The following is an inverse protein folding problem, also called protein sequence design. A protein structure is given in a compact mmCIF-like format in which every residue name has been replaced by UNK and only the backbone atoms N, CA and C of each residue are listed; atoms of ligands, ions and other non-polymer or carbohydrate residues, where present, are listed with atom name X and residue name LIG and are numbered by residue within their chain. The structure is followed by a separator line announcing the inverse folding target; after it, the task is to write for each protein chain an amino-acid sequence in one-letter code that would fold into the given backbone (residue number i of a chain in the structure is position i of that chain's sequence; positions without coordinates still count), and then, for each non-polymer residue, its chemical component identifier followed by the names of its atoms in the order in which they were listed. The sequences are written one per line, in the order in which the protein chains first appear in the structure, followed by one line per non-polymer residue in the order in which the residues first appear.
data_IF_261067983097
#
_entry.id   IF_261067983097
#
_cell.length_a   1.000
_cell.length_b   1.000
_cell.length_c   1.000
_cell.angle_alpha   90.00
_cell.angle_beta   90.00
_cell.angle_gamma   90.00
#
_symmetry.space_group_name_H-M   'P 1'
#
loop_
_entity.id
_entity.type
_entity.pdbx_description
1 polymer ?
#
# COMPACT_ATOMS: atom_id res chain seq x y z
N UNK A 1 -7.35 14.88 23.43
CA UNK A 1 -6.76 14.42 22.12
C UNK A 1 -5.95 13.17 22.13
N UNK A 2 -6.35 11.88 21.02
CA UNK A 2 -5.68 11.23 20.76
C UNK A 2 -4.68 11.19 20.26
N UNK A 3 -3.38 10.30 20.38
CA UNK A 3 -1.66 10.41 19.85
C UNK A 3 -1.70 10.33 18.35
N UNK A 4 -3.06 9.60 18.10
CA UNK A 4 -2.93 9.45 16.28
C UNK A 4 -3.23 10.84 15.54
N UNK A 5 -2.32 11.59 15.11
CA UNK A 5 -2.70 12.74 14.22
C UNK A 5 -3.65 12.25 13.22
N UNK A 6 -4.59 13.89 12.76
CA UNK A 6 -5.44 13.41 11.47
C UNK A 6 -4.23 13.31 10.21
N UNK A 7 -5.34 12.86 9.19
CA UNK A 7 -4.62 12.46 8.07
C UNK A 7 -3.62 13.34 7.47
N UNK A 8 -4.04 14.88 7.23
CA UNK A 8 -3.51 15.82 6.51
C UNK A 8 -2.10 16.20 7.16
N UNK A 9 -1.82 15.80 8.76
CA UNK A 9 -0.69 15.85 9.20
C UNK A 9 0.19 14.74 9.48
N UNK A 10 -0.08 13.98 8.71
CA UNK A 10 0.49 12.50 8.13
C UNK A 10 0.95 12.64 7.07
N UNK A 11 0.11 12.98 6.41
CA UNK A 11 0.84 13.61 4.99
C UNK A 11 1.87 14.07 5.30
N UNK A 12 2.15 15.14 5.23
CA UNK A 12 3.25 16.66 5.63
C UNK A 12 4.50 15.60 6.13
N UNK A 13 4.19 14.71 7.57
CA UNK A 13 5.38 14.30 7.96
C UNK A 13 5.74 12.87 7.38
N UNK A 14 5.13 12.49 6.01
CA UNK A 14 5.68 11.31 5.33
C UNK A 14 6.31 12.40 4.46
N UNK A 15 5.78 13.26 3.74
CA UNK A 15 7.06 13.92 2.88
C UNK A 15 8.02 14.85 3.17
N UNK A 16 7.82 15.43 4.37
CA UNK A 16 9.28 16.08 5.05
C UNK A 16 10.23 14.74 4.74
N UNK A 17 10.15 13.68 5.33
CA UNK A 17 11.56 12.29 5.35
C UNK A 17 11.44 11.43 4.19
N UNK A 18 10.77 11.98 3.25
CA UNK A 18 10.75 11.65 1.94
C UNK A 18 10.04 9.90 2.10
N UNK A 19 8.91 9.91 2.42
CA UNK A 19 8.23 8.60 2.90
C UNK A 19 8.76 7.43 3.30
N UNK A 20 9.75 7.19 3.72
CA UNK A 20 10.39 6.27 4.86
C UNK A 20 11.53 6.84 5.88
N UNK A 21 11.69 6.50 7.03
CA UNK A 21 12.40 6.33 8.08
C UNK A 21 13.59 6.96 8.00
N UNK A 22 13.71 8.35 8.11
CA UNK A 22 14.88 9.02 8.13
C UNK A 22 15.91 8.64 8.73
N UNK A 23 16.34 7.77 9.38
CA UNK A 23 18.00 7.39 10.20
C UNK A 23 18.69 6.79 9.01
N UNK A 24 19.70 7.67 9.16
CA UNK A 24 20.78 6.50 8.36
C UNK A 24 20.70 5.13 8.09
N UNK A 25 20.36 4.70 6.81
CA UNK A 25 20.69 3.14 6.19
C UNK A 25 19.19 2.48 6.68
N UNK A 26 18.36 3.24 7.07
CA UNK A 26 16.86 2.40 7.14
C UNK A 26 15.88 2.66 5.95
N UNK A 27 15.24 3.61 5.88
CA UNK A 27 14.55 4.11 4.79
C UNK A 27 13.27 3.27 5.06
N UNK A 28 13.00 2.17 6.02
CA UNK A 28 11.65 1.38 6.28
C UNK A 28 9.91 2.79 5.83
N UNK A 29 9.14 2.17 5.38
CA UNK A 29 8.21 2.91 5.06
C UNK A 29 6.99 2.61 6.04
N UNK A 30 7.27 1.97 6.82
CA UNK A 30 6.17 1.78 8.02
C UNK A 30 6.12 2.47 9.17
N UNK A 31 5.59 3.71 8.91
CA UNK A 31 6.03 4.73 10.22
C UNK A 31 4.91 4.82 11.13
N UNK A 32 5.34 5.55 12.10
CA UNK A 32 4.54 5.66 13.30
C UNK A 32 5.11 7.16 13.66
N UNK A 33 4.44 7.95 14.41
CA UNK A 33 4.64 9.66 14.84
C UNK A 33 5.01 9.85 16.21
N UNK A 34 5.72 10.15 16.34
CA UNK A 34 6.50 10.68 17.62
C UNK A 34 6.12 11.95 17.62
N UNK A 35 6.18 12.66 18.67
CA UNK A 35 6.34 13.96 19.24
C UNK A 35 7.39 14.38 19.61
N UNK A 36 8.29 15.28 19.60
CA UNK A 36 9.35 15.70 20.30
C UNK A 36 9.55 16.91 20.86
N UNK A 37 8.85 18.10 20.10
CA UNK A 37 9.12 19.58 20.38
C UNK A 37 7.80 20.21 20.46
N UNK A 38 6.95 20.45 21.57
CA UNK A 38 7.29 19.45 22.98
C UNK A 38 7.11 18.63 22.56
N UNK A 39 7.62 17.35 24.05
CA UNK A 39 6.64 15.90 23.81
C UNK A 39 5.25 15.61 23.86
N UNK A 40 5.09 14.50 23.71
CA UNK A 40 3.10 14.32 24.45
C UNK A 40 3.19 14.42 25.37
N UNK A 41 4.18 14.18 26.32
CA UNK A 41 3.64 14.13 27.89
C UNK A 41 3.75 16.23 28.53
N UNK A 42 4.04 16.45 28.08
CA UNK A 42 4.70 17.95 28.30
C UNK A 42 3.46 19.01 27.31
N UNK A 43 3.33 18.76 26.14
CA UNK A 43 1.67 19.19 25.00
C UNK A 43 1.40 18.22 24.30
N UNK A 44 -0.44 18.27 24.49
CA UNK A 44 -1.31 17.29 23.61
C UNK A 44 -1.11 17.85 22.09
N UNK A 45 -0.29 18.08 21.28
CA UNK A 45 -0.59 18.90 20.11
C UNK A 45 -0.37 17.80 18.68
N UNK A 46 -0.42 18.24 17.57
CA UNK A 46 -0.46 17.55 16.15
C UNK A 46 0.27 18.77 15.18
N UNK A 47 0.81 19.50 15.70
CA UNK A 47 1.91 20.40 14.98
C UNK A 47 3.03 19.65 14.33
N UNK A 48 2.97 19.54 12.82
CA UNK A 48 4.01 18.51 12.33
C UNK A 48 6.04 19.54 12.22
N UNK A 49 5.58 20.82 12.75
CA UNK A 49 6.88 21.06 13.66
C UNK A 49 7.41 20.69 14.97
N UNK A 50 6.59 20.18 15.55
CA UNK A 50 7.32 19.20 16.52
C UNK A 50 7.28 18.00 16.45
N UNK A 51 6.74 17.30 15.60
CA UNK A 51 6.54 15.86 15.23
C UNK A 51 7.56 15.88 14.19
N UNK A 52 7.94 13.78 14.23
CA UNK A 52 8.55 13.60 12.73
C UNK A 52 8.06 11.71 12.57
N UNK A 53 8.18 11.22 11.58
CA UNK A 53 7.67 9.96 11.50
C UNK A 53 8.56 9.05 11.25
N UNK A 54 8.64 7.95 12.17
CA UNK A 54 9.78 7.28 12.17
C UNK A 54 9.34 5.64 12.19
N UNK A 55 10.14 4.49 12.00
CA UNK A 55 9.48 3.21 11.69
C UNK A 55 9.73 3.05 13.31
N UNK A 56 9.01 1.97 13.69
CA UNK A 56 8.85 1.41 15.10
C UNK A 56 10.05 1.16 15.93
N UNK A 57 11.30 0.97 14.99
CA UNK A 57 12.51 0.63 16.03
C UNK A 57 12.99 1.91 16.41
N UNK A 58 13.20 2.77 15.45
CA UNK A 58 13.81 3.86 15.42
C UNK A 58 12.59 4.98 16.54
N UNK A 59 11.29 4.74 16.60
CA UNK A 59 10.16 5.71 17.01
C UNK A 59 10.59 5.32 19.12
N UNK A 60 10.61 3.62 19.70
CA UNK A 60 10.87 3.37 20.60
C UNK A 60 12.00 3.70 21.06
N UNK A 61 13.40 3.67 20.28
CA UNK A 61 14.57 4.52 20.51
C UNK A 61 14.42 6.04 20.93
N UNK A 62 13.39 6.53 20.23
CA UNK A 62 13.43 8.01 20.16
C UNK A 62 12.65 8.36 21.66
N UNK A 63 11.66 7.68 21.50
CA UNK A 63 10.76 6.93 23.06
C UNK A 63 11.76 6.99 24.21
N UNK A 64 13.11 6.78 24.11
CA UNK A 64 13.68 6.76 24.79
C UNK A 64 14.97 7.43 25.14
N UNK A 65 14.61 8.52 24.37
CA UNK A 65 15.90 9.14 24.40
C UNK A 65 16.94 9.24 23.50
N UNK A 66 17.03 8.74 22.89
CA UNK A 66 18.93 8.21 22.02
C UNK A 66 18.30 9.07 20.60
N UNK A 67 17.35 9.87 20.58
CA UNK A 67 18.00 10.90 19.70
C UNK A 67 17.37 12.36 20.31
N UNK A 68 18.63 13.48 20.10
CA UNK A 68 18.28 14.76 20.69
C UNK A 68 17.15 15.50 19.60
N UNK A 69 16.45 16.26 20.44
CA UNK A 69 15.61 17.37 19.72
C UNK A 69 16.35 17.51 18.43
N UNK A 70 17.52 18.22 18.08
CA UNK A 70 18.38 19.10 17.03
C UNK A 70 18.34 17.60 16.20
N UNK A 71 19.01 16.55 16.78
CA UNK A 71 18.79 15.42 15.64
C UNK A 71 17.64 15.10 15.28
N UNK A 72 16.51 14.97 15.64
CA UNK A 72 14.85 14.96 14.87
C UNK A 72 14.79 15.79 14.01
N UNK A 73 15.35 17.20 14.33
CA UNK A 73 14.87 18.64 13.26
C UNK A 73 15.79 17.91 12.18
N UNK A 74 17.26 17.72 12.51
CA UNK A 74 18.19 17.26 11.41
C UNK A 74 17.37 15.95 10.67
N UNK A 75 17.28 15.27 10.73
CA UNK A 75 16.34 13.99 10.43
C UNK A 75 15.29 14.39 9.47
N UNK A 76 14.47 15.69 9.68
CA UNK A 76 13.41 16.02 9.29
C UNK A 76 13.79 17.02 7.83
N UNK A 77 15.11 17.59 8.03
CA UNK A 77 15.71 18.64 6.89
C UNK A 77 16.34 17.60 6.06
N UNK A 78 16.88 16.68 6.23
CA UNK A 78 17.68 15.99 5.67
C UNK A 78 17.06 14.38 5.21
N UNK A 79 15.77 14.19 5.62
CA UNK A 79 14.86 13.08 5.49
C UNK A 79 14.30 13.46 3.76
N UNK A 80 13.76 14.46 3.18
CA UNK A 80 13.49 14.59 1.77
C UNK A 80 14.31 13.63 0.97
N UNK A 81 15.51 13.38 1.17
CA UNK A 81 16.57 13.08 0.38
C UNK A 81 16.02 11.64 0.27
N UNK A 82 15.77 10.85 1.34
CA UNK A 82 15.92 9.07 1.75
C UNK A 82 14.98 8.10 0.71
N UNK A 83 14.16 9.44 -0.06
CA UNK A 83 13.08 8.44 -0.83
C UNK A 83 13.62 7.61 -1.75
N UNK A 84 15.50 7.82 -2.04
CA UNK A 84 16.00 6.02 -2.75
C UNK A 84 15.80 4.99 -2.16
N UNK A 85 16.19 5.49 -0.96
CA UNK A 85 16.61 4.45 0.32
C UNK A 85 15.44 3.39 0.60
N UNK A 86 14.42 4.04 0.21
CA UNK A 86 12.66 3.62 1.02
C UNK A 86 12.83 2.05 0.64
N UNK A 87 12.30 1.32 1.34
CA UNK A 87 12.28 -0.03 1.07
C UNK A 87 11.40 -1.13 2.06
N UNK A 88 10.66 -1.82 1.91
CA UNK A 88 9.93 -2.61 2.71
C UNK A 88 9.72 -4.05 2.23
N UNK A 89 9.22 -4.87 3.09
CA UNK A 89 8.80 -6.19 2.72
C UNK A 89 7.51 -6.50 3.33
N UNK A 90 7.00 -7.50 2.68
CA UNK A 90 5.56 -8.22 3.15
C UNK A 90 5.68 -9.49 3.50
N UNK A 91 6.30 -9.95 5.12
CA UNK A 91 6.58 -10.78 5.58
C UNK A 91 5.25 -12.28 6.05
N UNK A 92 4.31 -11.83 5.39
CA UNK A 92 2.86 -12.60 6.66
C UNK A 92 1.87 -12.99 5.74
N UNK A 93 1.97 -13.10 4.20
CA UNK A 93 1.17 -13.46 3.39
C UNK A 93 1.12 -15.46 2.81
N UNK A 94 0.81 -16.03 4.04
CA UNK A 94 0.90 -17.27 3.80
C UNK A 94 -0.14 -18.42 3.31
N UNK A 95 -1.11 -17.24 3.21
CA UNK A 95 -2.58 -18.12 2.50
C UNK A 95 -2.64 -18.22 1.22
N UNK A 96 -3.91 -19.39 0.53
CA UNK A 96 -3.99 -18.90 -0.64
C UNK A 96 -4.44 -17.57 -1.01
N UNK A 97 -4.30 -17.12 -2.36
CA UNK A 97 -4.00 -15.56 -3.10
C UNK A 97 -6.02 -15.47 -3.04
N UNK A 98 -6.81 -14.80 -2.73
CA UNK A 98 -8.41 -14.16 -3.02
C UNK A 98 -8.12 -12.56 -4.07
N UNK A 99 -7.88 -12.58 -5.24
CA UNK A 99 -7.51 -11.06 -5.49
C UNK A 99 -8.95 -10.20 -5.64
N UNK A 100 -8.89 -9.51 -5.47
CA UNK A 100 -10.74 -8.66 -6.09
C UNK A 100 -10.16 -6.92 -6.72
N UNK A 101 -10.31 -7.29 -8.10
CA UNK A 101 -9.95 -6.59 -8.97
C UNK A 101 -11.19 -6.24 -9.88
N UNK A 102 -11.95 -5.35 -9.62
CA UNK A 102 -12.86 -4.50 -10.63
C UNK A 102 -14.32 -4.56 -9.80
N UNK A 103 -14.16 -5.38 -8.40
CA UNK A 103 -15.59 -5.62 -8.19
C UNK A 103 -15.27 -7.22 -8.42
N UNK A 104 -14.67 -7.75 -9.12
CA UNK A 104 -14.71 -9.54 -9.41
C UNK A 104 -13.56 -10.05 -8.33
N UNK A 105 -13.97 -11.24 -8.30
CA UNK A 105 -13.54 -12.08 -7.28
C UNK A 105 -12.53 -13.42 -8.21
N UNK A 106 -11.09 -13.29 -7.65
CA UNK A 106 -9.95 -13.87 -8.41
C UNK A 106 -9.75 -15.04 -7.55
N UNK A 107 -9.42 -16.60 -7.50
CA UNK A 107 -9.26 -17.30 -6.80
C UNK A 107 -7.56 -17.81 -7.31
N UNK A 108 -6.64 -17.98 -6.48
CA UNK A 108 -5.39 -18.32 -6.93
C UNK A 108 -4.70 -17.99 -8.69
N UNK A 109 -5.11 -16.81 -9.17
CA UNK A 109 -4.75 -16.28 -10.39
C UNK A 109 -3.59 -15.31 -9.82
N UNK A 110 -2.80 -15.85 -9.62
CA UNK A 110 -1.16 -14.90 -9.71
C UNK A 110 -0.91 -13.75 -10.59
N UNK A 111 -1.34 -13.36 -11.55
CA UNK A 111 -1.35 -12.06 -12.48
C UNK A 111 -2.86 -11.40 -12.27
N UNK A 112 -2.75 -10.90 -11.53
CA UNK A 112 -3.83 -10.38 -11.03
C UNK A 112 -4.29 -9.03 -11.83
N UNK A 113 -3.57 -8.10 -12.43
CA UNK A 113 -3.69 -7.45 -13.13
C UNK A 113 -2.68 -7.41 -14.51
N UNK A 114 -3.51 -7.29 -15.72
CA UNK A 114 -2.35 -7.50 -16.93
C UNK A 114 -2.81 -6.58 -17.65
N UNK A 115 -1.49 -5.67 -18.86
CA UNK A 115 -2.08 -4.75 -19.68
C UNK A 115 -1.02 -4.76 -20.73
N UNK A 116 -1.70 -5.13 -22.34
CA UNK A 116 -0.60 -5.79 -23.15
C UNK A 116 -0.77 -7.19 -22.36
N UNK A 117 0.70 -7.57 -23.18
CA UNK A 117 0.93 -8.27 -22.71
C UNK A 117 2.26 -8.45 -21.48
N UNK A 118 2.27 -7.48 -20.51
CA UNK A 118 2.79 -7.05 -19.58
C UNK A 118 2.26 -7.54 -17.90
N UNK A 119 2.55 -8.10 -17.25
CA UNK A 119 1.71 -8.33 -15.85
C UNK A 119 2.25 -6.91 -14.94
N UNK A 120 1.01 -6.27 -14.63
CA UNK A 120 0.90 -4.91 -13.87
C UNK A 120 1.16 -4.96 -13.05
N UNK A 121 0.57 -6.03 -12.10
CA UNK A 121 0.13 -6.53 -10.24
C UNK A 121 -0.17 -7.85 -10.70
N UNK A 122 1.05 -8.72 -9.80
CA UNK A 122 1.11 -9.93 -9.58
C UNK A 122 1.70 -10.35 -8.26
N UNK A 123 1.42 -11.88 -8.28
CA UNK A 123 2.10 -12.22 -6.74
C UNK A 123 3.13 -13.29 -7.58
N UNK A 124 4.04 -13.73 -6.51
CA UNK A 124 4.82 -14.87 -6.75
C UNK A 124 5.12 -15.55 -5.55
N UNK A 125 5.71 -16.34 -5.33
CA UNK A 125 5.53 -17.59 -4.29
C UNK A 125 7.19 -17.50 -3.92
N UNK A 126 7.61 -17.06 -2.27
CA UNK A 126 9.27 -17.71 -2.31
C UNK A 126 9.06 -19.20 -2.03
N UNK A 127 10.75 -19.83 -1.49
CA UNK A 127 10.82 -21.10 -1.19
C UNK A 127 10.00 -21.40 -0.07
N UNK A 128 9.43 -20.45 0.95
CA UNK A 128 8.90 -21.16 2.15
C UNK A 128 7.07 -20.17 1.71
N UNK A 129 6.64 -20.73 0.69
CA UNK A 129 5.76 -19.98 0.03
C UNK A 129 4.55 -19.27 0.17
N UNK A 130 4.98 -18.25 0.49
CA UNK A 130 4.99 -16.60 1.32
C UNK A 130 4.50 -15.88 -0.34
N UNK A 131 3.43 -15.31 -0.08
CA UNK A 131 3.03 -14.57 -1.45
C UNK A 131 4.04 -13.60 -1.60
N UNK A 132 4.50 -12.83 -2.48
CA UNK A 132 5.38 -11.95 -2.91
C UNK A 132 4.76 -11.55 -3.70
N UNK A 133 4.39 -9.63 -4.02
CA UNK A 133 3.99 -8.73 -4.19
C UNK A 133 4.77 -8.29 -5.46
N UNK A 134 4.28 -7.92 -6.65
CA UNK A 134 4.54 -7.50 -7.75
C UNK A 134 4.13 -6.38 -8.44
N UNK A 135 4.78 -5.52 -8.80
CA UNK A 135 3.74 -4.06 -9.28
C UNK A 135 4.83 -3.26 -10.45
N UNK A 136 3.95 -2.94 -11.60
CA UNK A 136 4.58 -1.61 -12.39
C UNK A 136 3.97 -1.12 -12.54
N UNK A 137 3.69 0.12 -11.84
CA UNK A 137 2.52 1.55 -12.33
C UNK A 137 2.68 1.89 -13.56
N UNK A 138 1.23 1.61 -14.37
CA UNK A 138 1.18 2.72 -15.25
C UNK A 138 1.15 4.11 -14.92
N UNK A 139 1.74 4.62 -16.27
CA UNK A 139 1.25 5.95 -16.83
C UNK A 139 1.21 6.50 -18.10
N UNK A 140 0.36 7.60 -18.18
CA UNK A 140 0.35 8.22 -19.59
C UNK A 140 1.28 9.31 -19.87
N UNK A 141 1.54 9.41 -18.83
CA UNK A 141 2.97 9.94 -18.65
C UNK A 141 4.63 9.65 -19.05
N UNK A 142 5.80 10.20 -19.55
CA UNK A 142 6.67 9.34 -19.74
C UNK A 142 7.75 9.64 -18.56
N UNK A 143 7.19 9.88 -17.46
CA UNK A 143 7.89 9.95 -16.21
C UNK A 143 7.76 8.49 -15.55
N UNK A 144 8.82 8.74 -14.85
CA UNK A 144 9.48 7.39 -14.10
C UNK A 144 7.93 7.25 -13.17
N UNK A 145 7.63 5.64 -13.04
CA UNK A 145 6.65 5.32 -11.53
C UNK A 145 7.01 4.66 -11.02
N UNK A 146 6.58 4.21 -9.31
CA UNK A 146 7.05 3.25 -8.38
C UNK A 146 7.06 1.88 -9.38
N UNK A 147 8.04 0.87 -8.58
CA UNK A 147 7.36 -0.58 -9.13
C UNK A 147 8.09 -1.42 -7.48
N UNK A 148 7.07 -2.60 -7.62
CA UNK A 148 7.42 -3.42 -6.69
C UNK A 148 8.43 -4.73 -7.31
N UNK A 149 9.31 -5.23 -7.03
CA UNK A 149 10.12 -6.56 -7.41
C UNK A 149 9.54 -7.75 -6.06
N UNK A 150 9.24 -8.49 -5.91
CA UNK A 150 8.89 -9.56 -4.58
C UNK A 150 9.31 -8.87 -3.20
N UNK A 151 7.87 -8.10 -2.95
CA UNK A 151 7.63 -7.35 -2.10
C UNK A 151 8.65 -5.93 -1.89
N UNK A 152 9.98 -5.93 -2.35
CA UNK A 152 10.99 -4.88 -2.54
C UNK A 152 10.31 -3.76 -3.14
N UNK A 153 10.28 -2.52 -2.51
CA UNK A 153 10.05 -1.45 -2.83
C UNK A 153 10.91 -0.26 -4.06
N UNK A 154 10.72 0.27 -4.96
CA UNK A 154 11.60 0.92 -5.63
C UNK A 154 10.70 2.03 -5.74
N UNK A 155 11.41 3.04 -5.10
CA UNK A 155 10.69 4.23 -5.73
C UNK A 155 11.33 5.30 -6.75
N UNK A 156 10.87 5.86 -7.59
CA UNK A 156 11.87 6.48 -7.98
C UNK A 156 11.58 7.80 -8.57
N UNK A 157 11.09 8.55 -7.78
CA UNK A 157 10.91 10.01 -7.54
C UNK A 157 9.20 11.00 -7.64
N UNK A 158 9.43 12.07 -7.66
CA UNK A 158 7.96 12.31 -7.97
C UNK A 158 6.63 12.10 -7.28
N UNK A 159 6.40 10.94 -6.56
CA UNK A 159 5.18 10.79 -5.80
C UNK A 159 4.89 11.73 -4.94
N UNK A 160 3.70 12.06 -5.18
CA UNK A 160 2.45 12.97 -4.10
C UNK A 160 2.31 12.42 -2.95
N UNK A 161 2.35 11.54 -2.73
CA UNK A 161 2.32 10.50 -1.41
C UNK A 161 2.20 9.00 -1.31
N UNK A 162 2.91 8.05 -0.54
CA UNK A 162 3.10 7.15 -0.10
C UNK A 162 2.62 6.66 1.20
N UNK A 163 1.49 5.86 1.11
CA UNK A 163 0.71 5.32 2.74
C UNK A 163 1.13 3.99 2.80
N UNK A 164 2.12 3.11 3.93
CA UNK A 164 2.25 2.41 4.08
C UNK A 164 1.69 1.82 5.89
N UNK A 165 0.66 1.62 6.49
CA UNK A 165 0.47 1.64 8.01
C UNK A 165 1.14 0.49 8.21
N UNK A 166 1.87 0.39 9.86
CA UNK A 166 2.96 -0.42 10.24
C UNK A 166 2.25 -1.57 10.13
N UNK A 167 1.07 -2.10 10.12
CA UNK A 167 0.10 -3.26 9.77
C UNK A 167 0.55 -4.03 8.43
N UNK A 168 1.13 -3.02 7.41
CA UNK A 168 1.77 -3.87 6.43
C UNK A 168 0.69 -4.14 5.46
N UNK A 169 -0.91 -3.71 6.03
CA UNK A 169 -2.09 -4.37 5.36
C UNK A 169 -2.84 -3.40 3.94
N UNK A 170 -2.34 -2.34 3.77
CA UNK A 170 -2.59 -1.53 2.97
C UNK A 170 -0.95 -0.98 2.04
N UNK A 171 -0.80 -0.87 1.09
CA UNK A 171 0.00 0.32 0.09
C UNK A 171 -0.94 1.00 -0.92
N UNK A 172 -0.76 2.57 -0.79
CA UNK A 172 -1.24 3.11 -1.69
C UNK A 172 -0.19 4.78 -1.97
N UNK A 173 -0.04 4.65 -3.64
CA UNK A 173 0.80 5.61 -4.32
C UNK A 173 0.27 6.28 -5.03
N UNK A 174 0.41 7.43 -4.91
CA UNK A 174 -0.18 8.92 -6.00
C UNK A 174 1.02 9.44 -6.44
N UNK A 175 0.78 10.17 -7.97
CA UNK A 175 1.58 11.28 -8.30
C UNK A 175 0.91 12.46 -8.88
N UNK A 176 1.44 13.92 -8.77
CA UNK A 176 0.84 14.68 -9.23
C UNK A 176 -0.56 14.86 -10.53
N UNK A 177 -0.14 14.35 -11.21
CA UNK A 177 -0.77 14.36 -12.53
C UNK A 177 -2.47 12.83 -12.03
N UNK A 178 -2.08 12.25 -11.01
CA UNK A 178 -3.75 11.79 -10.35
C UNK A 178 -3.40 10.19 -10.76
N UNK A 179 -2.11 9.49 -11.49
CA UNK A 179 -1.78 8.31 -11.41
C UNK A 179 -2.34 7.98 -9.42
N UNK A 180 -2.92 6.44 -9.25
CA UNK A 180 -3.18 6.34 -8.79
C UNK A 180 -3.08 4.54 -8.36
N UNK A 181 -2.00 3.80 -7.33
CA UNK A 181 -2.31 2.74 -7.09
C UNK A 181 -2.62 2.08 -5.51
N UNK A 182 -3.75 1.67 -4.95
CA UNK A 182 -4.09 1.09 -3.80
C UNK A 182 -4.34 -0.55 -3.65
N UNK A 183 -3.53 -0.83 -3.03
CA UNK A 183 -3.82 -2.46 -2.50
C UNK A 183 -3.65 -2.92 -1.26
N UNK A 184 -4.54 -3.26 -1.04
CA UNK A 184 -5.33 -3.51 0.46
C UNK A 184 -5.17 -5.04 0.86
N UNK A 185 -4.53 -5.42 1.82
CA UNK A 185 -4.40 -7.07 2.25
C UNK A 185 -5.39 -7.45 3.42
N UNK A 186 -5.99 -8.53 3.84
CA UNK A 186 -6.45 -8.88 4.45
C UNK A 186 -6.63 -10.24 4.71
N UNK A 187 -6.89 -10.83 5.90
CA UNK A 187 -7.04 -12.29 6.14
C UNK A 187 -9.06 -12.36 6.24
N UNK A 188 -9.56 -13.33 5.30
CA UNK A 188 -11.04 -14.04 5.68
C UNK A 188 -10.94 -15.49 6.09
N UNK A 189 -11.11 -15.11 7.05
CA UNK A 189 -10.47 -16.57 8.00
C UNK A 189 -11.72 -17.52 8.24
N UNK A 190 -13.24 -16.82 7.70
CA UNK A 190 -14.05 -17.81 7.47
C UNK A 190 -15.15 -17.28 6.24
N UNK A 191 -16.16 -17.87 6.33
CA UNK A 191 -17.55 -17.35 5.24
C UNK A 191 -18.34 -16.10 5.65
N UNK A 192 -18.48 -15.95 6.97
CA UNK A 192 -18.79 -14.81 7.55
C UNK A 192 -18.32 -13.27 7.37
N UNK A 193 -16.82 -13.93 7.68
CA UNK A 193 -16.04 -12.53 7.31
C UNK A 193 -15.90 -12.21 6.14
N UNK A 194 -16.18 -13.02 5.25
CA UNK A 194 -16.33 -13.28 3.87
C UNK A 194 -17.66 -12.00 3.11
N UNK A 195 -19.17 -12.94 3.84
CA UNK A 195 -20.38 -12.49 3.56
C UNK A 195 -20.10 -11.18 3.91
N UNK A 196 -20.27 -10.88 5.17
CA UNK A 196 -19.70 -9.15 5.66
C UNK A 196 -19.20 -8.34 4.71
N UNK A 197 -18.24 -8.79 4.22
CA UNK A 197 -17.11 -7.89 3.57
C UNK A 197 -18.19 -7.71 1.54
N UNK A 198 -18.41 -8.93 1.39
CA UNK A 198 -19.03 -8.75 0.14
C UNK A 198 -20.33 -9.08 0.19
N UNK A 199 -21.25 -8.90 0.52
CA UNK A 199 -22.85 -8.90 0.95
C UNK A 199 -23.40 -9.93 -0.48
N UNK A 200 -22.98 -8.96 -1.98
CA UNK A 200 -23.79 -9.00 -2.95
C UNK A 200 -23.18 -10.13 -3.66
N UNK A 201 -21.56 -10.79 -3.18
CA UNK A 201 -21.28 -12.01 -3.94
C UNK A 201 -21.66 -13.33 -4.04
N UNK A 202 -22.58 -13.60 -3.08
CA UNK A 202 -22.85 -14.99 -3.09
C UNK A 202 -21.58 -15.77 -2.67
N UNK A 203 -21.25 -15.61 -1.46
CA UNK A 203 -19.71 -15.96 -0.56
C UNK A 203 -20.02 -17.33 -0.48
N UNK A 204 -21.08 -17.75 -0.19
CA UNK A 204 -21.51 -19.35 0.66
C UNK A 204 -21.16 -20.11 -0.90
N UNK A 205 -21.44 -19.67 -1.96
CA UNK A 205 -21.12 -20.86 -2.94
C UNK A 205 -19.58 -20.91 -3.58
N UNK A 206 -18.34 -19.91 -2.74
CA UNK A 206 -17.37 -19.82 -3.81
C UNK A 206 -16.53 -21.18 -3.24
N UNK A 207 -15.96 -21.47 -4.66
CA UNK A 207 -15.18 -22.95 -3.58
C UNK A 207 -13.89 -22.74 -3.66
N UNK A 208 -13.37 -22.24 -2.52
CA UNK A 208 -12.42 -21.67 -1.85
C UNK A 208 -11.88 -22.30 -0.51
N UNK A 209 -11.04 -22.37 -0.31
CA UNK A 209 -10.48 -22.80 0.92
C UNK A 209 -10.13 -21.29 2.07
N UNK A 210 -10.85 -21.53 3.57
CA UNK A 210 -10.24 -20.42 4.28
C UNK A 210 -9.60 -21.18 4.98
N UNK A 211 -8.46 -19.96 5.91
CA UNK A 211 -8.41 -18.68 5.35
C UNK A 211 -7.52 -18.61 4.32
N UNK A 212 -8.18 -17.53 3.61
CA UNK A 212 -7.42 -16.75 2.62
C UNK A 212 -6.70 -15.37 2.48
N UNK A 213 -5.67 -15.37 1.69
CA UNK A 213 -5.52 -14.10 1.74
C UNK A 213 -6.26 -12.83 0.82
N UNK A 214 -6.51 -12.37 1.34
CA UNK A 214 -8.02 -11.61 0.14
C UNK A 214 -7.19 -10.37 0.05
N UNK A 215 -6.62 -9.82 -1.84
CA UNK A 215 -5.69 -8.94 -2.21
C UNK A 215 -7.08 -7.53 -2.85
N UNK A 216 -7.71 -6.25 -2.22
CA UNK A 216 -8.25 -5.59 -3.18
C UNK A 216 -7.14 -4.82 -3.74
N UNK A 217 -7.61 -3.88 -4.99
CA UNK A 217 -7.03 -3.44 -5.75
C UNK A 217 -7.57 -2.11 -6.37
N UNK A 218 -7.26 -0.90 -5.86
CA UNK A 218 -7.91 0.21 -6.79
C UNK A 218 -6.20 0.71 -7.54
N UNK A 219 -6.53 1.02 -8.63
CA UNK A 219 -5.58 1.54 -9.67
C UNK A 219 -6.55 2.58 -10.74
N UNK A 220 -5.79 3.75 -11.01
CA UNK A 220 -5.97 4.11 -12.21
C UNK A 220 -5.22 5.37 -12.63
N UNK A 221 -5.12 5.67 -13.70
CA UNK A 221 -4.17 5.76 -14.97
C UNK A 221 -4.81 7.26 -14.96
N UNK A 222 -4.19 8.21 -14.78
CA UNK A 222 -4.96 9.06 -15.04
C UNK A 222 -5.02 9.72 -16.51
N UNK A 223 -5.92 10.51 -17.20
CA UNK A 223 -6.13 11.03 -18.57
C UNK A 223 -6.41 9.73 -19.36
N UNK A 224 -6.16 8.30 -19.26
CA UNK A 224 -6.45 6.98 -19.94
C UNK A 224 -7.92 6.62 -20.25
N UNK A 225 -8.66 6.55 -19.36
CA UNK A 225 -9.44 5.90 -18.97
C UNK A 225 -9.80 5.01 -18.12
N UNK A 226 -8.49 4.14 -18.47
CA UNK A 226 -8.09 3.06 -17.10
C UNK A 226 -8.09 3.60 -15.84
N UNK A 227 -9.50 2.86 -15.49
CA UNK A 227 -9.86 3.15 -13.55
C UNK A 227 -10.53 1.88 -13.46
N UNK A 228 -9.83 1.25 -12.29
CA UNK A 228 -10.79 -0.04 -11.03
C UNK A 228 -10.55 0.33 -10.43
N UNK A 229 -11.67 -0.31 -9.40
CA UNK A 229 -11.70 -0.05 -7.96
C UNK A 229 -11.75 -1.20 -7.38
N UNK A 230 -11.92 -1.52 -5.86
CA UNK A 230 -12.40 -3.12 -5.10
C UNK A 230 -13.79 -3.27 -5.65
N UNK A 231 -14.40 -2.31 -6.09
CA UNK A 231 -16.34 -2.13 -6.16
C UNK A 231 -16.58 -2.44 -7.57
N UNK A 232 -15.84 -1.55 -8.63
CA UNK A 232 -16.31 -2.20 -10.04
C UNK A 232 -15.49 -1.84 -10.72
N UNK A 233 -15.14 -2.60 -11.90
CA UNK A 233 -14.40 -2.30 -13.16
C UNK A 233 -15.51 -1.51 -14.16
N UNK A 234 -15.15 -0.05 -14.74
CA UNK A 234 -15.90 0.87 -15.47
C UNK A 234 -15.15 0.53 -16.79
N UNK A 235 -16.10 -0.42 -18.12
CA UNK A 235 -15.31 -0.43 -19.12
C UNK A 235 -16.00 0.46 -20.22
N UNK A 236 -15.40 1.61 -21.37
CA UNK A 236 -16.13 2.46 -21.96
C UNK A 236 -17.34 3.09 -21.70
N UNK A 237 -18.08 2.62 -22.52
CA UNK A 237 -19.75 3.49 -22.56
C UNK A 237 -20.81 3.00 -21.29
N UNK A 238 -20.00 2.74 -20.37
CA UNK A 238 -21.08 2.55 -19.10
C UNK A 238 -21.28 1.27 -18.78
N UNK A 239 -20.76 0.19 -19.00
CA UNK A 239 -20.44 -1.35 -18.71
C UNK A 239 -20.06 -1.30 -17.66
N UNK A 240 -20.50 -2.10 -16.65
CA UNK A 240 -20.25 -2.50 -15.52
C UNK A 240 -19.88 -3.71 -15.55
N UNK A 241 -19.02 -4.92 -15.04
CA UNK A 241 -18.65 -5.95 -14.52
C UNK A 241 -18.47 -6.18 -12.76
N UNK A 242 -19.08 -6.90 -12.31
CA UNK A 242 -18.86 -6.92 -10.55
C UNK A 242 -19.36 -8.65 -10.63
N UNK A 243 -19.02 -8.77 -9.44
CA UNK A 243 -19.67 -9.82 -8.56
C UNK A 243 -19.46 -11.56 -9.54
N UNK A 244 -18.51 -11.59 -10.49
CA UNK A 244 -17.86 -12.54 -11.04
C UNK A 244 -16.82 -13.39 -9.84
N UNK A 245 -17.07 -14.53 -10.23
CA UNK A 245 -15.89 -15.31 -9.41
C UNK A 245 -15.26 -16.46 -10.78
N UNK A 246 -13.92 -16.30 -10.72
CA UNK A 246 -13.13 -17.27 -11.47
C UNK A 246 -11.68 -17.66 -10.77
N UNK A 247 -11.09 -19.01 -11.34
CA UNK A 247 -10.30 -19.40 -10.35
C UNK A 247 -9.09 -19.72 -11.15
N UNK A 248 -7.88 -19.80 -10.75
CA UNK A 248 -6.65 -20.80 -11.26
C UNK A 248 -6.42 -20.16 -12.76
N UNK A 249 -6.92 -18.89 -13.43
CA UNK A 249 -6.93 -18.14 -14.28
C UNK A 249 -5.37 -18.09 -14.77
N UNK A 250 -5.17 -17.88 -15.91
CA UNK A 250 -3.83 -17.17 -16.61
C UNK A 250 -3.57 -15.20 -16.44
N UNK A 251 -4.83 -14.76 -16.09
CA UNK A 251 -4.78 -13.54 -15.37
C UNK A 251 -6.14 -13.06 -14.98
N UNK A 252 -6.44 -12.34 -13.82
CA UNK A 252 -7.49 -11.81 -13.26
C UNK A 252 -8.07 -10.51 -14.12
N UNK A 253 -7.92 -9.72 -14.46
CA UNK A 253 -7.94 -8.42 -15.18
C UNK A 253 -6.86 -8.62 -16.21
N UNK A 254 -7.57 -8.61 -17.67
CA UNK A 254 -6.28 -8.60 -18.78
C UNK A 254 -7.16 -7.29 -19.94
N UNK A 255 -6.55 -6.34 -20.10
CA UNK A 255 -6.30 -5.48 -21.08
C UNK A 255 -5.78 -5.61 -22.31
N UNK A 256 -6.03 -5.25 -23.82
CA UNK A 256 -5.33 -5.65 -24.38
C UNK A 256 -5.59 -4.41 -25.15
#
# INVERSE_FOLDING_TARGET
MNRNPPTEVKRILREEIGFGCPVSGCGLPYLEWHHFDPPWHVTNHHNPEGMIALCRTHHIQADHGAFSVEQLHELKQSGKDNWRQVSGKFNWMRNRLLAVVGGNFYYETPVIFKFKEQPIIWFERDENNYLLLNLHMLSTSNDPRAYIKNNEWYNVGGEEDIECPPSAKKLKIKYPNGDLVQIEFFELNNVDDAEKRYPDARVREWPIELPVTAVEVTNIVANSGLEFNAKETKFGNGNVMKNCFASNCGAGLAIS
#
